data_IF_952925116563
#
_entry.id   IF_952925116563
#
_cell.length_a   1.000
_cell.length_b   1.000
_cell.length_c   1.000
_cell.angle_alpha   90.00
_cell.angle_beta   90.00
_cell.angle_gamma   90.00
#
_symmetry.space_group_name_H-M   'P 1'
#
loop_
_entity.id
_entity.type
_entity.pdbx_description
1 polymer ?
#
# COMPACT_ATOMS: atom_id res chain seq x y z
N UNK A 1 12.22 -16.08 -2.90
CA UNK A 1 11.90 -15.28 -1.61
C UNK A 1 12.70 -15.93 -0.55
N UNK A 2 12.38 -17.17 -0.49
CA UNK A 2 12.54 -18.06 0.60
C UNK A 2 14.26 -17.46 0.76
N UNK A 3 15.28 -17.53 -0.51
CA UNK A 3 16.65 -17.38 -0.91
C UNK A 3 17.06 -16.10 0.03
N UNK A 4 16.50 -15.02 -0.62
CA UNK A 4 16.69 -13.62 -0.09
C UNK A 4 16.35 -13.30 1.56
N UNK A 5 15.29 -13.95 2.19
CA UNK A 5 14.91 -14.50 3.86
C UNK A 5 16.12 -14.97 4.39
N UNK A 6 17.03 -16.24 3.78
CA UNK A 6 18.38 -16.72 4.12
C UNK A 6 19.20 -15.93 4.15
N UNK A 7 19.22 -15.01 3.04
CA UNK A 7 20.38 -14.14 3.22
C UNK A 7 20.69 -13.03 3.75
N UNK A 8 19.18 -12.75 4.44
CA UNK A 8 18.78 -11.42 5.37
C UNK A 8 18.76 -9.72 4.38
N UNK A 9 18.71 -10.53 3.05
CA UNK A 9 18.19 -9.39 2.05
C UNK A 9 16.87 -8.76 2.43
N UNK A 10 16.44 -9.35 2.72
CA UNK A 10 15.09 -9.14 3.60
C UNK A 10 14.67 -9.92 4.72
N UNK A 11 13.95 -9.17 5.66
CA UNK A 11 13.90 -9.10 7.30
C UNK A 11 12.52 -8.77 7.05
N UNK A 12 11.66 -10.19 7.92
CA UNK A 12 10.46 -10.58 8.47
C UNK A 12 9.97 -10.06 9.87
N UNK A 13 9.41 -9.16 10.68
CA UNK A 13 9.06 -8.90 11.34
C UNK A 13 8.61 -9.91 12.41
N UNK A 14 8.74 -10.35 13.57
CA UNK A 14 8.23 -11.42 14.32
C UNK A 14 6.70 -11.07 14.86
N UNK A 15 6.20 -9.88 14.80
CA UNK A 15 4.96 -9.50 15.02
C UNK A 15 4.56 -8.54 13.74
N UNK A 16 3.01 -9.14 13.44
CA UNK A 16 2.19 -8.46 12.26
C UNK A 16 2.63 -6.77 12.96
N UNK A 17 3.08 -6.27 12.09
CA UNK A 17 3.41 -4.68 12.22
C UNK A 17 2.95 -3.76 10.80
N UNK A 18 2.99 -2.18 11.35
CA UNK A 18 3.02 -1.27 10.06
C UNK A 18 3.98 -0.65 10.16
N UNK A 19 4.11 -0.47 8.41
CA UNK A 19 5.70 0.06 8.32
C UNK A 19 5.54 1.57 8.06
N UNK A 20 5.84 2.53 8.72
CA UNK A 20 5.66 4.08 8.54
C UNK A 20 6.85 4.22 7.56
N UNK A 21 6.84 5.49 7.09
CA UNK A 21 7.19 6.33 5.87
C UNK A 21 6.91 7.73 5.97
N UNK A 22 7.98 8.50 5.51
CA UNK A 22 7.59 10.04 5.36
C UNK A 22 8.65 9.94 3.73
N UNK A 23 7.55 11.08 3.06
CA UNK A 23 7.80 11.62 1.94
C UNK A 23 7.96 12.92 2.02
N UNK A 24 9.27 13.49 1.71
CA UNK A 24 9.31 14.65 1.22
C UNK A 24 9.78 15.54 -0.08
N UNK A 25 8.89 16.36 -0.30
CA UNK A 25 8.28 16.85 -1.61
C UNK A 25 8.28 18.14 -1.49
N UNK A 26 8.42 19.13 -2.69
CA UNK A 26 8.74 20.79 -2.97
C UNK A 26 7.15 21.05 -3.47
N UNK A 27 6.72 21.79 -3.01
CA UNK A 27 5.75 22.56 -3.74
C UNK A 27 5.18 23.82 -4.20
N UNK A 28 4.88 24.42 -5.23
CA UNK A 28 5.23 26.58 -4.92
C UNK A 28 6.39 26.94 -4.36
N UNK A 29 7.44 26.29 -4.50
CA UNK A 29 8.63 26.84 -3.90
C UNK A 29 9.10 26.55 -2.43
N UNK A 30 7.78 25.70 -1.92
CA UNK A 30 7.84 25.44 -0.23
C UNK A 30 8.46 23.54 0.13
N UNK A 31 9.09 23.62 0.62
CA UNK A 31 9.19 22.01 1.04
C UNK A 31 8.06 21.49 2.21
N UNK A 32 7.64 19.95 2.22
CA UNK A 32 6.60 19.28 2.17
C UNK A 32 6.72 18.19 3.05
N UNK A 33 6.60 17.13 4.06
CA UNK A 33 6.41 16.01 3.95
C UNK A 33 5.41 15.86 4.57
N UNK A 34 5.07 14.26 4.17
CA UNK A 34 3.67 13.38 4.30
C UNK A 34 4.23 12.35 5.01
N UNK A 35 3.65 11.77 5.93
CA UNK A 35 3.65 10.98 6.83
C UNK A 35 2.58 9.60 6.57
N UNK A 36 2.84 8.72 6.57
CA UNK A 36 1.95 7.62 5.74
C UNK A 36 2.59 6.34 6.96
N UNK A 37 1.62 5.05 6.60
CA UNK A 37 2.11 3.90 6.86
C UNK A 37 1.49 2.90 6.19
N UNK A 38 2.50 1.45 5.82
CA UNK A 38 2.21 0.29 5.01
C UNK A 38 1.16 -0.53 5.71
N UNK A 39 0.39 -1.09 5.08
CA UNK A 39 -0.37 -2.12 5.95
C UNK A 39 -1.28 -3.14 5.25
N UNK A 40 -1.32 -3.81 5.37
CA UNK A 40 -2.79 -5.17 5.12
C UNK A 40 -3.81 -4.64 4.79
N UNK A 41 -4.78 -4.54 4.14
CA UNK A 41 -5.92 -4.70 3.69
C UNK A 41 -6.62 -6.01 3.70
N UNK A 42 -7.74 -6.35 4.53
CA UNK A 42 -8.59 -7.48 4.65
C UNK A 42 -9.84 -7.70 2.80
N UNK A 43 -9.57 -8.40 2.60
CA UNK A 43 -10.36 -8.60 0.91
C UNK A 43 -11.88 -8.83 1.72
N UNK A 44 -12.81 -8.13 1.11
CA UNK A 44 -13.84 -8.40 1.37
C UNK A 44 -14.94 -8.41 0.02
N UNK A 45 -16.08 -9.45 -0.06
CA UNK A 45 -16.79 -9.32 -0.79
C UNK A 45 -17.27 -8.05 -1.65
N UNK A 46 -17.32 -7.29 -2.63
CA UNK A 46 -17.86 -6.38 -3.37
C UNK A 46 -19.45 -6.02 -3.36
N UNK A 47 -19.14 -4.71 -2.24
CA UNK A 47 -20.92 -4.29 -1.94
C UNK A 47 -21.15 -4.82 -0.53
N UNK A 48 -20.49 -5.92 0.15
CA UNK A 48 -20.53 -6.02 1.71
C UNK A 48 -19.44 -5.53 2.98
N UNK A 49 -18.32 -4.93 2.22
CA UNK A 49 -17.47 -4.47 3.20
C UNK A 49 -17.74 -3.50 3.54
N UNK A 50 -16.43 -2.65 4.14
CA UNK A 50 -15.92 -1.08 4.22
C UNK A 50 -15.57 -0.75 3.19
N UNK A 51 -15.29 -1.42 2.32
CA UNK A 51 -14.18 -1.02 0.92
C UNK A 51 -15.40 -0.70 0.08
N UNK A 52 -15.49 0.81 -0.28
CA UNK A 52 -16.64 1.49 -1.19
C UNK A 52 -15.40 1.21 -2.76
N UNK A 53 -16.41 0.99 -4.07
CA UNK A 53 -15.35 1.49 -5.05
C UNK A 53 -15.53 3.34 -5.05
N UNK A 54 -14.58 4.01 -5.64
CA UNK A 54 -14.22 5.00 -6.06
C UNK A 54 -14.63 4.94 -7.43
N UNK A 55 -14.78 4.43 -8.12
CA UNK A 55 -14.50 4.10 -9.35
C UNK A 55 -14.98 2.72 -10.22
N UNK A 56 -15.19 2.93 -11.28
CA UNK A 56 -15.44 1.53 -12.22
C UNK A 56 -14.13 0.91 -12.90
N UNK A 57 -13.59 0.08 -12.53
CA UNK A 57 -12.17 -0.04 -13.67
C UNK A 57 -12.86 -1.06 -14.33
N UNK A 58 -11.66 -0.66 -15.66
CA UNK A 58 -12.37 -1.95 -16.57
C UNK A 58 -12.00 -3.42 -16.55
N UNK A 59 -12.26 -4.45 -16.67
CA UNK A 59 -11.57 -6.10 -16.48
C UNK A 59 -10.14 -6.08 -17.04
N UNK A 60 -9.52 -5.70 -18.27
CA UNK A 60 -8.61 -5.62 -18.60
C UNK A 60 -7.22 -4.89 -17.57
N UNK A 61 -7.45 -3.82 -17.14
CA UNK A 61 -6.06 -3.36 -16.26
C UNK A 61 -6.51 -4.26 -14.46
N UNK A 62 -7.25 -4.72 -14.63
CA UNK A 62 -7.43 -5.42 -13.69
C UNK A 62 -6.56 -6.71 -13.98
N UNK A 63 -7.39 -7.60 -14.56
CA UNK A 63 -6.47 -8.95 -15.08
C UNK A 63 -4.75 -8.90 -15.25
N UNK A 64 -4.42 -7.73 -15.91
CA UNK A 64 -2.71 -6.97 -16.00
C UNK A 64 -2.25 -7.28 -14.66
N UNK A 65 -2.96 -6.39 -13.56
CA UNK A 65 -2.21 -6.10 -12.64
C UNK A 65 -1.98 -7.71 -12.00
N UNK A 66 -3.46 -8.14 -11.97
CA UNK A 66 -3.46 -9.43 -11.04
C UNK A 66 -2.27 -10.59 -11.71
N UNK A 67 -2.10 -10.66 -12.93
CA UNK A 67 -0.69 -11.57 -13.28
C UNK A 67 0.40 -10.67 -13.07
N UNK A 68 0.46 -9.10 -12.35
CA UNK A 68 2.05 -8.78 -12.46
C UNK A 68 1.93 -9.32 -10.94
N UNK A 69 1.10 -9.48 -9.72
CA UNK A 69 1.17 -9.81 -8.51
C UNK A 69 1.40 -11.08 -8.79
N UNK A 70 0.99 -12.26 -9.41
CA UNK A 70 1.13 -13.71 -9.45
C UNK A 70 2.62 -14.17 -9.88
N UNK A 71 3.16 -13.32 -10.88
CA UNK A 71 4.28 -13.10 -11.44
C UNK A 71 5.69 -12.61 -10.65
N UNK A 72 5.61 -11.90 -9.62
CA UNK A 72 6.54 -11.20 -8.55
C UNK A 72 5.96 -11.68 -7.74
N UNK A 73 5.02 -12.67 -7.62
CA UNK A 73 4.62 -13.00 -6.12
C UNK A 73 5.10 -12.26 -4.41
N UNK A 74 4.63 -10.60 -5.26
CA UNK A 74 4.72 -9.66 -4.27
C UNK A 74 3.51 -8.57 -4.98
N UNK A 75 2.82 -7.29 -3.93
CA UNK A 75 2.29 -6.23 -4.32
C UNK A 75 3.88 -5.13 -4.13
N UNK A 76 3.54 -4.77 -5.86
CA UNK A 76 4.44 -3.73 -6.05
C UNK A 76 3.89 -2.42 -6.37
N UNK A 77 2.57 -2.49 -5.90
CA UNK A 77 1.71 -1.43 -6.69
C UNK A 77 0.47 -0.91 -5.77
N UNK A 78 1.28 -0.86 -4.28
CA UNK A 78 0.20 -0.58 -2.76
C UNK A 78 -0.81 0.65 -3.42
N UNK A 79 -1.87 0.61 -2.90
CA UNK A 79 -2.98 1.35 -3.08
C UNK A 79 -2.95 2.43 -2.33
N UNK A 80 -2.61 3.65 -2.70
CA UNK A 80 -2.29 5.24 -2.71
C UNK A 80 -3.33 5.55 -1.15
N UNK A 81 -3.89 6.06 0.02
CA UNK A 81 -4.65 6.02 0.44
C UNK A 81 -4.20 7.88 1.41
N UNK A 82 -5.74 8.35 1.32
CA UNK A 82 -5.54 9.86 2.31
C UNK A 82 -6.48 9.17 3.28
N UNK A 83 -6.24 9.64 4.24
CA UNK A 83 -7.09 9.90 5.83
C UNK A 83 -7.17 11.44 6.05
N UNK A 84 -8.01 11.89 6.02
CA UNK A 84 -8.49 13.82 6.79
C UNK A 84 -8.65 13.42 7.87
N UNK A 85 -7.71 13.63 8.78
CA UNK A 85 -7.80 13.68 10.08
C UNK A 85 -8.22 15.15 10.71
N UNK A 86 -9.35 15.34 11.56
CA UNK A 86 -9.96 16.66 12.39
C UNK A 86 -9.17 16.99 12.97
N UNK A 87 -7.93 15.98 13.80
CA UNK A 87 -7.51 16.03 14.53
C UNK A 87 -5.79 16.13 13.97
N UNK A 88 -4.83 17.28 14.35
CA UNK A 88 -3.60 17.41 13.46
C UNK A 88 -2.92 16.23 14.86
N UNK A 89 -2.46 14.97 14.28
CA UNK A 89 -1.66 14.08 14.67
C UNK A 89 -0.46 14.03 14.22
N UNK A 90 0.63 14.40 14.62
CA UNK A 90 2.22 14.80 14.46
C UNK A 90 2.69 13.40 13.66
#
# INVERSE_FOLDING_TARGET
MSHWLSEGIFVQDRKPSFYCYEVRYRVEGQDRKMLGFLGAVKIEELGKGKVHPHEMTYSKPKSDRLNILRYCNANTSPIFSIYSSKEKVA
#
